data_IF_059764803994
#
_entry.id   IF_059764803994
#
_cell.length_a   1.000
_cell.length_b   1.000
_cell.length_c   1.000
_cell.angle_alpha   90.00
_cell.angle_beta   90.00
_cell.angle_gamma   90.00
#
_symmetry.space_group_name_H-M   'P 1'
#
loop_
_entity.id
_entity.type
_entity.pdbx_description
1 polymer ?
#
# COMPACT_ATOMS: atom_id res chain seq x y z
N UNK A 1 -15.81 10.72 0.74
CA UNK A 1 -14.95 9.63 -0.18
C UNK A 1 -16.32 8.95 -0.84
N UNK A 2 -17.61 9.37 -1.00
CA UNK A 2 -18.74 8.15 -1.63
C UNK A 2 -19.08 8.87 -2.86
N UNK A 3 -17.99 9.82 -3.86
CA UNK A 3 -18.68 10.25 -5.01
C UNK A 3 -17.86 9.36 -6.10
N UNK A 4 -17.15 8.74 -6.16
CA UNK A 4 -16.66 7.81 -7.55
C UNK A 4 -17.38 6.47 -7.46
N UNK A 5 -17.40 5.88 -6.37
CA UNK A 5 -18.08 4.46 -6.56
C UNK A 5 -19.44 4.22 -6.94
N UNK A 6 -20.50 5.94 -7.22
CA UNK A 6 -21.38 5.57 -8.04
C UNK A 6 -21.48 6.08 -9.45
N UNK A 7 -20.11 6.44 -9.87
CA UNK A 7 -20.00 6.97 -11.44
C UNK A 7 -19.63 5.19 -11.82
N UNK A 8 -18.63 4.62 -11.17
CA UNK A 8 -17.91 3.35 -11.53
C UNK A 8 -19.31 2.00 -12.33
N UNK A 9 -20.53 2.14 -10.87
CA UNK A 9 -21.31 1.21 -11.20
C UNK A 9 -22.29 1.24 -12.27
N UNK A 10 -22.34 2.68 -12.58
CA UNK A 10 -23.09 3.45 -13.77
C UNK A 10 -22.37 3.04 -15.29
N UNK A 11 -21.10 3.12 -15.07
CA UNK A 11 -20.58 3.30 -16.39
C UNK A 11 -20.19 1.59 -16.56
N UNK A 12 -20.02 0.85 -15.91
CA UNK A 12 -20.12 -1.09 -16.22
C UNK A 12 -21.24 -1.23 -16.50
N UNK A 13 -23.19 -1.06 -16.09
CA UNK A 13 -23.80 -1.18 -16.15
C UNK A 13 -24.41 -0.44 -17.72
N UNK A 14 -23.67 0.86 -18.10
CA UNK A 14 -24.30 1.24 -19.52
C UNK A 14 -23.47 0.24 -20.55
N UNK A 15 -22.09 0.07 -20.26
CA UNK A 15 -21.50 -0.71 -21.11
C UNK A 15 -21.74 -2.05 -21.73
N UNK A 16 -22.64 -2.81 -19.86
CA UNK A 16 -23.28 -4.69 -20.51
C UNK A 16 -24.55 -4.47 -21.03
N UNK A 17 -25.05 -2.70 -21.38
CA UNK A 17 -26.75 -2.83 -21.79
C UNK A 17 -26.21 -2.53 -23.04
N UNK A 18 -25.26 -2.21 -23.71
CA UNK A 18 -25.00 -1.17 -25.14
C UNK A 18 -24.02 -2.53 -25.61
N UNK A 19 -23.14 -3.61 -24.90
CA UNK A 19 -22.64 -4.94 -25.17
C UNK A 19 -23.98 -5.77 -25.69
N UNK A 20 -25.02 -6.11 -25.01
CA UNK A 20 -26.22 -6.81 -24.85
C UNK A 20 -27.11 -6.35 -26.68
N UNK A 21 -27.19 -4.53 -26.49
CA UNK A 21 -27.97 -4.50 -27.58
C UNK A 21 -26.92 -4.46 -28.52
N UNK A 22 -25.78 -4.78 -29.12
CA UNK A 22 -24.64 -4.50 -29.99
C UNK A 22 -25.27 -6.39 -30.63
N UNK A 23 -25.15 -7.73 -29.40
CA UNK A 23 -25.23 -8.73 -29.84
C UNK A 23 -26.87 -9.41 -30.23
N UNK A 24 -27.53 -8.38 -30.03
CA UNK A 24 -29.01 -8.63 -30.44
C UNK A 24 -29.11 -8.15 -31.82
N UNK A 25 -28.49 -7.32 -32.36
CA UNK A 25 -28.31 -6.97 -33.72
C UNK A 25 -27.75 -7.50 -34.73
N UNK A 26 -26.81 -8.61 -34.00
CA UNK A 26 -26.05 -9.30 -34.70
C UNK A 26 -24.37 -8.59 -34.89
N UNK A 27 -24.34 -7.11 -34.35
CA UNK A 27 -23.02 -6.37 -34.29
C UNK A 27 -22.37 -6.95 -33.75
N UNK A 28 -21.55 -8.21 -33.71
CA UNK A 28 -20.59 -9.02 -32.95
C UNK A 28 -19.17 -8.39 -32.71
N UNK A 29 -18.78 -7.67 -33.99
CA UNK A 29 -17.36 -7.02 -33.77
C UNK A 29 -17.65 -5.70 -32.64
N UNK A 30 -18.79 -5.20 -32.75
CA UNK A 30 -19.06 -4.26 -31.46
C UNK A 30 -18.99 -4.92 -30.25
N UNK A 31 -19.82 -5.82 -30.58
CA UNK A 31 -20.17 -6.12 -29.01
C UNK A 31 -19.02 -7.17 -28.40
N UNK A 32 -17.51 -7.74 -29.11
CA UNK A 32 -16.58 -8.35 -28.38
C UNK A 32 -15.75 -7.03 -28.08
N UNK A 33 -15.75 -5.68 -28.72
CA UNK A 33 -15.04 -4.36 -28.36
C UNK A 33 -15.45 -3.88 -27.15
N UNK A 34 -16.72 -4.28 -26.84
CA UNK A 34 -17.18 -3.63 -25.67
C UNK A 34 -17.40 -4.58 -24.91
N UNK A 35 -17.21 -5.55 -24.74
CA UNK A 35 -16.87 -7.08 -23.65
C UNK A 35 -15.32 -6.68 -23.51
N UNK A 36 -14.41 -6.38 -24.37
CA UNK A 36 -13.26 -6.06 -24.02
C UNK A 36 -13.01 -5.31 -23.11
N UNK A 37 -13.67 -4.04 -23.60
CA UNK A 37 -13.66 -2.93 -22.47
C UNK A 37 -14.28 -3.09 -20.97
N UNK A 38 -15.26 -3.93 -20.80
CA UNK A 38 -16.03 -4.26 -19.46
C UNK A 38 -14.86 -5.27 -19.01
N UNK A 39 -14.09 -6.17 -19.19
CA UNK A 39 -12.81 -6.73 -18.53
C UNK A 39 -11.85 -6.18 -18.11
N UNK A 40 -11.43 -5.40 -19.36
CA UNK A 40 -10.37 -4.23 -18.98
C UNK A 40 -10.58 -3.21 -17.92
N UNK A 41 -12.07 -2.49 -17.74
CA UNK A 41 -12.51 -2.06 -16.51
C UNK A 41 -12.00 -2.64 -15.45
N UNK A 42 -12.81 -3.89 -15.75
CA UNK A 42 -12.75 -5.11 -14.02
C UNK A 42 -11.89 -5.31 -13.42
N UNK A 43 -10.73 -5.45 -14.35
CA UNK A 43 -9.49 -5.09 -14.03
C UNK A 43 -8.59 -4.22 -13.17
N UNK A 44 -8.70 -3.20 -13.85
CA UNK A 44 -8.62 -1.94 -13.04
C UNK A 44 -9.27 -1.80 -11.91
N UNK A 45 -10.60 -1.56 -11.51
CA UNK A 45 -11.17 -1.41 -10.97
C UNK A 45 -11.08 -2.84 -9.65
N UNK A 46 -10.68 -4.23 -9.65
CA UNK A 46 -10.65 -5.22 -9.05
C UNK A 46 -9.12 -4.84 -8.28
N UNK A 47 -8.25 -4.23 -9.25
CA UNK A 47 -7.01 -3.53 -8.11
C UNK A 47 -7.39 -2.28 -7.26
N UNK A 48 -8.60 -1.94 -7.88
CA UNK A 48 -8.71 -0.67 -6.59
C UNK A 48 -9.54 -1.11 -5.49
N UNK A 49 -9.82 -2.44 -5.91
CA UNK A 49 -10.48 -3.14 -4.83
C UNK A 49 -10.10 -3.37 -3.66
N UNK A 50 -8.38 -3.98 -3.57
CA UNK A 50 -7.54 -4.53 -3.45
C UNK A 50 -7.48 -3.28 -2.27
N UNK A 51 -7.32 -2.05 -2.37
CA UNK A 51 -6.87 -0.87 -1.61
C UNK A 51 -8.09 -0.75 -0.52
N UNK A 52 -9.38 -0.94 -0.82
CA UNK A 52 -10.50 -0.96 0.02
C UNK A 52 -10.70 -1.53 1.37
N UNK A 53 -10.28 -1.49 2.55
CA UNK A 53 -10.07 -2.37 3.91
C UNK A 53 -11.14 -3.08 3.57
N UNK A 54 -10.97 -4.42 3.39
CA UNK A 54 -11.81 -5.25 3.64
C UNK A 54 -12.35 -6.03 4.85
N UNK A 55 -13.89 -5.10 5.63
CA UNK A 55 -14.83 -5.22 6.77
C UNK A 55 -14.11 -6.99 7.31
N UNK A 56 -14.36 -7.87 6.96
CA UNK A 56 -14.33 -8.95 7.21
C UNK A 56 -12.98 -9.50 8.05
N UNK A 57 -12.02 -8.90 7.16
CA UNK A 57 -10.28 -9.17 7.58
C UNK A 57 -10.11 -8.12 9.35
N UNK A 58 -11.02 -7.20 9.31
CA UNK A 58 -10.73 -6.53 10.95
C UNK A 58 -11.89 -6.89 11.91
N UNK A 59 -12.50 -7.42 11.15
CA UNK A 59 -13.73 -8.31 12.65
C UNK A 59 -12.96 -9.85 13.34
N UNK A 60 -12.00 -10.03 12.61
CA UNK A 60 -11.28 -11.23 13.33
C UNK A 60 -9.61 -11.24 13.30
N UNK A 61 -9.63 -9.79 14.16
CA UNK A 61 -8.47 -9.34 14.25
C UNK A 61 -7.46 -10.80 15.82
N UNK A 62 -7.97 -11.27 16.38
CA UNK A 62 -8.01 -11.82 17.40
C UNK A 62 -7.20 -12.96 17.34
N UNK A 63 -7.90 -13.70 16.26
CA UNK A 63 -7.63 -15.06 15.15
C UNK A 63 -6.17 -14.81 14.60
N UNK A 64 -6.02 -13.68 13.63
CA UNK A 64 -5.06 -13.14 12.98
C UNK A 64 -3.65 -12.87 14.04
N UNK A 65 -4.03 -12.33 15.08
CA UNK A 65 -3.04 -12.17 16.23
C UNK A 65 -2.45 -13.27 16.48
N UNK A 66 -3.54 -13.95 17.25
CA UNK A 66 -2.79 -15.68 17.27
C UNK A 66 -2.00 -16.24 16.35
N UNK A 67 -2.18 -16.56 15.09
CA UNK A 67 -1.41 -16.59 14.34
C UNK A 67 -0.31 -15.70 14.08
N UNK A 68 0.23 -14.42 14.10
CA UNK A 68 0.90 -13.88 14.13
C UNK A 68 1.72 -13.96 15.10
N UNK A 69 1.14 -14.19 16.37
CA UNK A 69 1.89 -14.58 17.51
C UNK A 69 2.81 -15.76 17.72
N UNK A 70 2.23 -17.23 16.97
CA UNK A 70 2.61 -18.11 16.70
C UNK A 70 4.02 -18.08 15.62
N UNK A 71 4.14 -17.39 14.78
CA UNK A 71 4.61 -17.49 13.85
C UNK A 71 5.76 -16.74 14.14
N UNK A 72 6.09 -15.26 15.24
CA UNK A 72 6.92 -15.07 15.66
C UNK A 72 7.64 -15.06 16.71
N UNK A 73 7.01 -16.34 17.58
CA UNK A 73 7.05 -16.88 18.97
C UNK A 73 6.91 -15.75 19.99
N UNK A 74 6.39 -14.93 20.04
CA UNK A 74 5.76 -13.37 20.93
C UNK A 74 4.68 -14.33 21.53
N UNK A 75 4.83 -13.99 23.02
CA UNK A 75 3.50 -14.12 24.17
C UNK A 75 3.09 -12.30 24.12
N UNK A 76 3.52 -11.43 24.32
CA UNK A 76 2.93 -10.34 23.93
C UNK A 76 1.87 -9.93 23.14
N UNK A 77 0.63 -8.51 23.32
CA UNK A 77 -0.18 -8.59 22.90
C UNK A 77 0.54 -8.02 21.42
N UNK A 78 0.12 -8.12 19.87
CA UNK A 78 0.23 -7.54 19.33
C UNK A 78 -0.99 -5.96 18.85
N UNK A 79 -1.06 -4.88 19.28
CA UNK A 79 -2.33 -3.90 19.36
C UNK A 79 -1.78 -3.20 18.24
N UNK A 80 -0.30 -2.56 18.06
CA UNK A 80 0.33 -1.27 17.55
C UNK A 80 1.06 -2.12 16.35
N UNK A 81 0.73 -2.12 14.56
CA UNK A 81 1.86 -2.61 13.87
C UNK A 81 1.94 -1.21 13.14
N UNK A 82 3.50 -1.23 12.91
CA UNK A 82 4.31 0.72 12.20
C UNK A 82 4.38 -0.56 10.92
N UNK A 83 4.29 -0.31 9.26
CA UNK A 83 4.42 -0.55 8.76
C UNK A 83 5.45 0.20 7.63
N UNK A 84 6.55 0.13 6.92
CA UNK A 84 7.85 1.38 6.72
C UNK A 84 7.82 0.67 5.09
N UNK A 85 7.79 2.28 4.32
CA UNK A 85 8.48 2.07 2.89
C UNK A 85 9.20 3.34 2.23
N UNK A 86 10.30 2.78 1.65
CA UNK A 86 11.07 4.12 1.29
C UNK A 86 11.13 3.68 -0.76
N UNK A 87 10.94 5.46 -1.28
CA UNK A 87 10.27 5.69 -2.41
C UNK A 87 11.31 6.58 -2.60
N UNK A 88 12.07 6.28 -3.63
CA UNK A 88 12.86 7.58 -4.73
C UNK A 88 12.21 7.34 -5.80
N UNK A 89 12.16 8.43 -6.47
CA UNK A 89 11.56 8.93 -7.60
C UNK A 89 12.80 9.68 -8.22
N UNK A 90 13.57 8.93 -9.13
CA UNK A 90 14.37 9.41 -10.10
C UNK A 90 14.27 10.96 -10.39
N UNK A 91 14.74 12.16 -9.63
CA UNK A 91 14.96 13.20 -9.99
C UNK A 91 14.41 14.15 -8.73
N UNK A 92 13.31 13.14 -8.20
CA UNK A 92 12.52 14.31 -6.83
C UNK A 92 12.90 13.81 -5.63
N UNK A 93 12.36 14.75 -4.77
CA UNK A 93 12.39 14.24 -2.78
C UNK A 93 11.92 13.03 -2.37
N UNK A 94 13.51 12.48 -2.06
CA UNK A 94 13.55 11.07 -2.03
C UNK A 94 12.44 10.88 -0.29
N UNK A 95 11.78 10.06 0.05
CA UNK A 95 10.38 10.02 0.57
C UNK A 95 10.34 8.42 1.59
N UNK A 96 10.06 8.68 2.63
CA UNK A 96 9.62 7.51 3.74
C UNK A 96 8.07 7.64 4.29
N UNK A 97 7.25 6.58 3.76
CA UNK A 97 6.47 6.38 4.42
C UNK A 97 6.30 5.46 5.72
N UNK A 98 5.41 5.72 6.80
CA UNK A 98 4.86 5.20 8.04
C UNK A 98 3.73 4.84 7.72
N UNK A 99 2.80 4.33 8.03
CA UNK A 99 1.31 3.20 8.02
C UNK A 99 1.56 2.99 9.30
N UNK A 100 0.22 2.63 9.73
CA UNK A 100 -0.02 2.48 11.41
C UNK A 100 -1.55 1.78 11.74
N UNK A 101 -1.19 0.54 11.95
CA UNK A 101 -2.84 -0.03 12.25
C UNK A 101 -3.06 -0.49 13.64
N UNK A 102 -4.06 -0.47 13.97
CA UNK A 102 -4.19 -0.33 15.74
C UNK A 102 -5.45 -1.79 15.79
N UNK A 103 -5.25 -2.83 16.19
CA UNK A 103 -5.89 -3.71 16.53
C UNK A 103 -6.90 -4.72 14.87
N UNK A 104 -5.88 -4.13 14.18
CA UNK A 104 -5.78 -4.82 12.50
C UNK A 104 -6.32 -3.74 12.07
N UNK A 105 -6.79 -2.61 12.48
CA UNK A 105 -6.96 -1.18 11.29
C UNK A 105 -6.31 -0.13 11.12
N UNK A 106 -6.04 0.20 9.55
CA UNK A 106 -5.80 0.84 9.43
C UNK A 106 -5.75 1.86 10.40
N UNK A 107 -5.38 2.86 10.56
CA UNK A 107 -5.03 4.16 11.72
C UNK A 107 -4.75 5.19 10.75
N UNK A 108 -5.06 6.23 9.34
CA UNK A 108 -4.57 6.87 8.70
C UNK A 108 -4.12 8.06 9.28
N UNK A 109 -5.02 8.27 10.64
CA UNK A 109 -4.67 9.72 11.35
C UNK A 109 -3.13 9.72 11.73
N UNK A 110 -2.46 8.36 12.11
CA UNK A 110 -1.42 8.43 12.79
C UNK A 110 0.25 8.45 11.24
N UNK A 111 -0.55 7.73 10.05
CA UNK A 111 0.25 8.09 8.97
C UNK A 111 1.10 9.17 9.16
N UNK A 112 2.73 8.73 8.78
CA UNK A 112 3.61 9.67 8.14
C UNK A 112 4.38 9.75 7.09
N UNK A 113 4.92 10.66 6.84
CA UNK A 113 5.71 11.21 6.01
C UNK A 113 7.01 11.62 6.09
N UNK A 114 8.32 11.09 5.59
CA UNK A 114 9.19 11.65 6.06
C UNK A 114 9.93 12.09 4.51
N UNK A 115 10.20 13.21 4.07
CA UNK A 115 11.19 13.86 3.53
C UNK A 115 12.64 13.41 4.25
N UNK A 116 13.44 12.47 3.21
CA UNK A 116 14.45 12.31 3.22
C UNK A 116 15.59 13.35 3.03
N UNK A 117 16.51 13.56 4.18
CA UNK A 117 17.34 14.57 3.91
C UNK A 117 19.28 14.66 3.62
N UNK A 118 18.93 12.90 3.73
CA UNK A 118 20.52 12.61 3.25
C UNK A 118 21.53 13.08 5.15
N UNK A 119 20.91 13.43 6.49
CA UNK A 119 21.45 13.82 7.12
C UNK A 119 21.92 13.13 8.25
N UNK A 120 21.80 11.44 7.78
CA UNK A 120 22.40 10.54 8.86
C UNK A 120 23.17 9.34 8.24
N UNK A 121 23.08 9.93 6.53
CA UNK A 121 24.10 8.98 5.86
C UNK A 121 24.28 9.05 4.44
N UNK A 122 25.16 9.13 3.82
CA UNK A 122 25.31 10.28 2.47
C UNK A 122 24.36 9.13 1.21
N UNK A 123 23.26 10.03 1.55
CA UNK A 123 22.24 9.86 -0.12
C UNK A 123 23.22 10.42 -1.13
N UNK A 124 23.49 9.80 -2.18
CA UNK A 124 24.24 9.72 -3.04
C UNK A 124 22.73 10.02 -4.42
N UNK A 125 22.54 10.95 -5.02
CA UNK A 125 21.53 10.92 -6.25
C UNK A 125 21.56 9.92 -7.11
N UNK A 126 21.08 9.07 -7.69
CA UNK A 126 21.53 8.34 -8.70
C UNK A 126 21.53 9.39 -9.92
N UNK A 127 23.21 8.61 -10.37
CA UNK A 127 23.49 9.38 -11.57
C UNK A 127 25.09 10.25 -10.91
N UNK A 128 25.69 10.19 -9.62
CA UNK A 128 27.07 10.14 -9.10
C UNK A 128 28.27 9.43 -9.17
N UNK A 129 27.74 8.52 -10.53
CA UNK A 129 29.41 8.07 -11.00
C UNK A 129 30.26 6.62 -10.49
N UNK A 130 29.38 6.65 -8.97
CA UNK A 130 29.93 5.19 -8.44
C UNK A 130 28.69 4.28 -7.97
N UNK A 131 28.88 2.78 -7.95
CA UNK A 131 27.69 2.02 -8.51
C UNK A 131 27.05 1.78 -7.36
N UNK A 132 25.28 2.35 -7.42
CA UNK A 132 24.45 2.36 -6.60
C UNK A 132 24.14 0.86 -5.93
N UNK A 133 24.61 1.17 -4.29
CA UNK A 133 24.82 0.45 -3.35
C UNK A 133 23.09 0.66 -2.38
N UNK A 134 22.74 0.18 -1.26
CA UNK A 134 21.29 0.26 -1.69
C UNK A 134 20.61 1.10 -0.68
N UNK A 135 20.20 2.28 -1.47
CA UNK A 135 19.39 3.47 -1.07
C UNK A 135 18.74 3.61 -0.04
N UNK A 136 17.07 2.33 -0.74
CA UNK A 136 16.49 2.16 0.54
C UNK A 136 16.64 2.18 2.07
N UNK A 137 18.01 1.34 2.38
CA UNK A 137 18.14 0.70 3.55
C UNK A 137 18.65 2.40 4.05
N UNK A 138 19.41 2.69 3.27
CA UNK A 138 20.12 4.55 4.49
C UNK A 138 18.42 5.29 4.24
N UNK A 139 17.77 5.22 3.56
CA UNK A 139 16.52 6.25 3.61
C UNK A 139 15.84 5.29 5.03
N UNK A 140 15.24 3.79 5.09
CA UNK A 140 14.92 3.63 5.82
C UNK A 140 15.47 3.90 7.64
N UNK A 141 16.33 3.64 7.57
CA UNK A 141 17.29 4.24 8.66
C UNK A 141 17.34 5.49 9.46
N UNK A 142 17.39 6.67 8.17
CA UNK A 142 16.67 7.88 8.64
C UNK A 142 15.36 7.98 9.40
N UNK A 143 14.23 7.41 8.77
CA UNK A 143 12.94 7.50 8.97
C UNK A 143 12.89 6.87 10.36
N UNK A 144 13.65 5.53 10.79
CA UNK A 144 13.32 4.87 12.00
C UNK A 144 13.99 5.92 13.36
N UNK A 145 15.56 6.47 12.75
CA UNK A 145 16.11 7.43 13.75
C UNK A 145 14.78 8.39 13.79
N UNK A 146 14.50 8.90 13.48
CA UNK A 146 13.70 10.33 13.15
C UNK A 146 12.72 9.62 14.20
N UNK A 147 11.64 8.36 13.49
CA UNK A 147 10.45 8.08 14.23
C UNK A 147 10.95 8.17 15.83
N UNK A 148 11.62 6.91 16.24
CA UNK A 148 12.41 6.88 17.65
C UNK A 148 12.70 7.85 18.50
N UNK A 149 13.04 8.82 17.84
CA UNK A 149 13.00 10.08 18.63
C UNK A 149 11.73 10.96 19.26
N UNK A 150 10.93 10.63 18.73
CA UNK A 150 9.54 10.76 18.95
C UNK A 150 8.81 10.47 20.37
N UNK A 151 9.29 10.25 21.33
CA UNK A 151 8.45 9.83 22.89
C UNK A 151 7.31 10.06 22.85
N UNK A 152 6.72 10.79 22.57
CA UNK A 152 4.89 11.05 22.38
C UNK A 152 4.21 10.33 21.72
N UNK A 153 4.84 9.49 20.45
CA UNK A 153 3.94 8.40 19.77
C UNK A 153 4.89 7.10 20.54
N UNK A 154 3.37 6.41 20.74
CA UNK A 154 3.23 5.18 21.14
C UNK A 154 3.96 4.43 20.55
N UNK A 155 5.07 3.44 21.38
CA UNK A 155 5.69 2.40 20.34
C UNK A 155 5.04 1.34 19.76
N UNK A 156 5.66 0.77 18.60
CA UNK A 156 4.58 -0.51 18.20
C UNK A 156 4.92 -1.68 18.61
N UNK A 157 3.98 -2.53 19.01
CA UNK A 157 4.56 -3.90 18.99
C UNK A 157 5.02 -4.42 17.80
N UNK A 158 4.80 -4.70 16.39
CA UNK A 158 5.63 -4.80 15.40
C UNK A 158 5.90 -3.87 14.29
N UNK A 159 6.79 -3.99 13.77
CA UNK A 159 7.75 -3.24 12.84
C UNK A 159 7.77 -4.13 11.57
N UNK A 160 7.22 -3.52 10.18
CA UNK A 160 7.33 -4.26 9.67
C UNK A 160 8.07 -3.12 8.21
N UNK A 161 8.56 -3.82 7.67
CA UNK A 161 9.57 -2.67 6.68
C UNK A 161 9.56 -3.96 5.64
N UNK A 162 9.02 -3.08 4.18
CA UNK A 162 8.83 -3.57 2.88
C UNK A 162 10.57 -3.49 2.01
N UNK A 163 11.06 -4.19 2.28
CA UNK A 163 12.43 -5.03 1.77
C UNK A 163 12.59 -6.30 2.00
N UNK A 164 14.03 -6.57 1.05
CA UNK A 164 14.28 -7.94 1.47
C UNK A 164 15.21 -8.23 2.48
N UNK A 165 16.23 -9.38 2.16
CA UNK A 165 17.12 -9.61 3.09
C UNK A 165 18.03 -8.48 3.54
N UNK A 166 18.51 -7.72 3.05
CA UNK A 166 19.26 -6.75 2.90
C UNK A 166 19.27 -5.57 4.00
N UNK A 167 17.30 -5.50 4.28
CA UNK A 167 16.74 -4.41 4.87
C UNK A 167 16.73 -4.46 6.68
N UNK A 168 17.28 -5.95 6.97
CA UNK A 168 17.13 -6.52 8.36
C UNK A 168 18.89 -6.61 9.33
N UNK A 169 19.93 -5.88 8.27
CA UNK A 169 20.70 -5.95 9.45
C UNK A 169 21.40 -4.58 9.67
#
# INVERSE_FOLDING_TARGET
MKILQGKKIRVLKNLREEMKIASKIQDFERAAKIRDQIESLEKILAHAKILEPQPEIFQKWDEVEKELKRFLEVKKRISRIEAYDASNIQGQEATGSMVTFINGQPNKNQYRKFKITGKFTPYRPAGSGTGAGPNDVAMLKEVLNRRFKHPEWPFPDLILIDGGRAQLN
#
